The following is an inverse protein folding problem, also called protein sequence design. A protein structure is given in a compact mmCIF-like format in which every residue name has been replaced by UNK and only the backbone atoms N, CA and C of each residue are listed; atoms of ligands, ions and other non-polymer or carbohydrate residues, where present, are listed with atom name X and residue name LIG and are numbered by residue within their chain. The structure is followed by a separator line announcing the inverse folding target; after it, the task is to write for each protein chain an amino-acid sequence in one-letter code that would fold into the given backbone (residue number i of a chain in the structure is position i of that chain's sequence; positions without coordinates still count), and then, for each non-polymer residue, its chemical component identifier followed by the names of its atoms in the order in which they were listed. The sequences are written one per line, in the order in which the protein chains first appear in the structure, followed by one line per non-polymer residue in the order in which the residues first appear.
data_IF_057366549786
#
_entry.id   IF_057366549786
#
_cell.length_a   1.000
_cell.length_b   1.000
_cell.length_c   1.000
_cell.angle_alpha   90.00
_cell.angle_beta   90.00
_cell.angle_gamma   90.00
#
_symmetry.space_group_name_H-M   'P 1'
#
loop_
_entity.id
_entity.type
_entity.pdbx_description
1 polymer ?
#
# COMPACT_ATOMS: atom_id res chain seq x y z
N UNK A 1 6.22 11.61 -28.71
CA UNK A 1 6.49 12.02 -27.41
C UNK A 1 6.85 11.02 -26.17
N UNK A 2 5.15 10.45 -26.51
CA UNK A 2 4.95 9.36 -25.54
C UNK A 2 6.09 7.86 -25.36
N UNK A 3 6.23 7.71 -26.51
CA UNK A 3 7.30 6.90 -27.09
C UNK A 3 8.94 6.93 -26.29
N UNK A 4 9.07 8.04 -26.40
CA UNK A 4 10.41 8.72 -25.70
C UNK A 4 10.65 8.35 -24.51
N UNK A 5 9.10 8.81 -23.54
CA UNK A 5 9.24 9.39 -22.05
C UNK A 5 8.91 7.82 -21.41
N UNK A 6 8.63 6.33 -22.47
CA UNK A 6 8.67 4.89 -22.12
C UNK A 6 10.06 4.75 -22.40
N UNK A 7 10.87 4.97 -22.89
CA UNK A 7 12.33 4.67 -22.74
C UNK A 7 12.87 5.32 -21.73
N UNK A 8 12.73 6.14 -21.61
CA UNK A 8 13.05 6.76 -20.34
C UNK A 8 13.12 6.45 -19.53
N UNK A 9 11.56 6.02 -18.49
CA UNK A 9 11.25 5.08 -17.55
C UNK A 9 12.32 3.90 -17.61
N UNK A 10 11.52 3.02 -18.40
CA UNK A 10 12.16 1.97 -18.70
C UNK A 10 13.90 1.40 -18.46
N UNK A 11 14.70 2.57 -18.80
CA UNK A 11 16.14 2.43 -18.75
C UNK A 11 16.25 3.14 -17.09
N UNK A 12 15.68 4.23 -16.77
CA UNK A 12 15.39 4.36 -15.19
C UNK A 12 15.59 3.32 -14.30
N UNK A 13 14.68 2.57 -14.63
CA UNK A 13 14.27 1.63 -13.83
C UNK A 13 15.18 0.28 -13.73
N UNK A 14 15.57 0.02 -15.46
CA UNK A 14 16.67 -0.89 -15.61
C UNK A 14 18.07 -0.81 -15.01
N UNK A 15 18.91 0.65 -15.07
CA UNK A 15 19.56 1.26 -14.41
C UNK A 15 19.41 1.00 -13.20
N UNK A 16 18.24 1.63 -12.37
CA UNK A 16 18.14 1.28 -10.51
C UNK A 16 18.39 -0.39 -10.36
N UNK A 17 17.52 -1.30 -11.32
CA UNK A 17 17.87 -2.57 -10.89
C UNK A 17 19.48 -3.13 -11.03
N UNK A 18 19.89 -2.77 -12.52
CA UNK A 18 21.67 -2.86 -11.79
C UNK A 18 22.32 -2.41 -11.05
N UNK A 19 22.24 -1.16 -10.65
CA UNK A 19 22.78 -0.68 -9.41
C UNK A 19 22.66 -1.75 -8.41
N UNK A 20 21.17 -2.10 -7.74
CA UNK A 20 20.59 -2.99 -7.01
C UNK A 20 21.64 -4.20 -6.77
N UNK A 21 21.42 -4.57 -8.18
CA UNK A 21 22.37 -5.87 -8.36
C UNK A 21 23.95 -6.00 -8.38
N UNK A 22 24.23 -4.81 -8.38
CA UNK A 22 25.66 -4.47 -8.01
C UNK A 22 25.56 -4.34 -6.76
N UNK A 23 24.83 -4.02 -6.11
CA UNK A 23 24.85 -3.87 -4.65
C UNK A 23 24.91 -4.91 -3.97
N UNK A 24 24.13 -6.18 -4.37
CA UNK A 24 24.05 -7.17 -3.84
C UNK A 24 25.25 -8.24 -4.16
N UNK A 25 25.96 -8.07 -5.67
CA UNK A 25 26.81 -8.78 -6.06
C UNK A 25 28.19 -8.45 -5.43
N UNK A 26 28.25 -7.35 -5.09
CA UNK A 26 29.47 -7.07 -3.46
C UNK A 26 29.53 -7.29 -2.58
N UNK A 27 28.02 -7.16 -1.95
CA UNK A 27 28.01 -8.56 -0.71
C UNK A 27 28.26 -9.73 -0.77
N UNK A 28 28.08 -10.43 -2.10
CA UNK A 28 28.46 -11.97 -1.83
C UNK A 28 29.67 -12.08 -1.84
N UNK A 29 29.82 -14.25 -1.07
CA UNK A 29 30.93 -14.57 -0.51
C UNK A 29 31.76 -14.70 -1.81
N UNK A 30 32.83 -14.99 -1.81
CA UNK A 30 33.50 -16.03 -3.14
C UNK A 30 32.78 -17.51 -2.20
N UNK A 31 32.18 -17.87 -2.94
CA UNK A 31 31.23 -18.87 -3.31
C UNK A 31 32.23 -20.07 -3.26
N UNK A 32 33.21 -20.34 -3.91
CA UNK A 32 33.92 -20.77 -4.59
C UNK A 32 35.12 -21.59 -3.82
N UNK A 33 35.61 -20.66 -3.43
CA UNK A 33 36.55 -20.78 -1.61
C UNK A 33 35.23 -21.32 -0.66
N UNK A 34 34.15 -21.29 -0.05
CA UNK A 34 33.17 -21.42 0.74
C UNK A 34 32.80 -23.08 0.36
N UNK A 35 32.70 -23.24 -1.30
CA UNK A 35 32.23 -24.68 -1.51
C UNK A 35 32.76 -26.00 -1.16
N UNK A 36 34.26 -25.59 -0.85
CA UNK A 36 35.13 -26.99 -0.23
C UNK A 36 35.04 -27.13 1.22
N UNK A 37 34.38 -25.73 1.59
CA UNK A 37 34.24 -26.54 3.10
C UNK A 37 33.36 -26.51 3.39
N UNK A 38 31.76 -26.41 2.55
CA UNK A 38 30.48 -27.03 3.11
C UNK A 38 30.06 -28.46 3.38
N UNK A 39 30.82 -29.14 3.20
CA UNK A 39 30.22 -30.63 2.96
C UNK A 39 29.90 -30.94 4.31
N UNK A 40 31.38 -30.36 5.10
CA UNK A 40 31.67 -30.87 6.69
C UNK A 40 31.04 -30.23 7.83
N UNK A 41 30.37 -28.98 6.93
CA UNK A 41 30.59 -27.50 8.25
C UNK A 41 29.21 -27.60 7.75
N UNK A 42 28.03 -27.47 9.15
CA UNK A 42 27.00 -26.92 9.30
C UNK A 42 26.37 -25.74 9.76
N UNK A 43 27.30 -25.11 10.47
CA UNK A 43 27.33 -24.12 10.41
C UNK A 43 27.59 -23.06 8.95
N UNK A 44 28.63 -23.37 8.30
CA UNK A 44 28.37 -23.04 7.05
C UNK A 44 27.91 -23.14 6.01
N UNK A 45 26.60 -24.45 6.10
CA UNK A 45 25.80 -24.52 5.35
C UNK A 45 24.55 -23.62 5.51
N UNK A 46 23.83 -23.43 6.93
CA UNK A 46 22.95 -22.62 7.35
C UNK A 46 23.12 -21.38 6.74
N UNK A 47 24.37 -20.35 6.88
CA UNK A 47 24.98 -19.34 6.47
C UNK A 47 24.45 -19.70 5.00
N UNK A 48 24.98 -20.49 4.06
CA UNK A 48 24.58 -20.39 2.66
C UNK A 48 22.94 -20.40 2.64
N UNK A 49 22.11 -21.36 3.39
CA UNK A 49 20.74 -21.01 3.34
C UNK A 49 20.30 -19.55 3.76
N UNK A 50 20.42 -19.17 4.74
CA UNK A 50 20.54 -17.69 4.85
C UNK A 50 21.16 -16.38 3.63
N UNK A 51 22.08 -17.04 2.93
CA UNK A 51 22.40 -16.27 2.04
C UNK A 51 21.32 -16.98 0.65
N UNK A 52 21.07 -18.18 -0.11
CA UNK A 52 20.60 -18.03 -0.49
C UNK A 52 18.52 -17.20 -0.39
N UNK A 53 18.64 -17.32 0.90
CA UNK A 53 16.97 -16.68 1.21
C UNK A 53 16.96 -15.08 0.74
N UNK A 54 17.99 -14.39 1.29
CA UNK A 54 18.52 -12.89 0.77
C UNK A 54 18.44 -12.91 -0.99
N UNK A 55 19.25 -13.45 -1.26
CA UNK A 55 18.96 -13.15 -2.89
C UNK A 55 17.45 -14.16 -3.23
N UNK A 56 16.62 -14.35 -2.64
CA UNK A 56 15.13 -14.96 -3.26
C UNK A 56 14.42 -13.70 -2.72
N UNK A 57 14.67 -12.87 -1.56
CA UNK A 57 14.20 -12.38 -0.55
C UNK A 57 14.15 -10.57 -1.81
N UNK A 58 15.53 -10.66 -2.87
CA UNK A 58 16.07 -9.23 -3.56
C UNK A 58 15.12 -9.41 -5.15
N UNK A 59 15.19 -10.89 -5.55
CA UNK A 59 13.92 -11.33 -6.66
C UNK A 59 13.02 -10.78 -6.45
N UNK A 60 12.06 -11.25 -4.95
CA UNK A 60 10.61 -10.70 -4.71
C UNK A 60 10.24 -9.94 -4.74
N UNK A 61 11.30 -8.73 -4.10
CA UNK A 61 11.26 -7.44 -4.39
C UNK A 61 11.41 -6.62 -5.42
N UNK A 62 12.32 -7.17 -6.56
CA UNK A 62 12.55 -6.43 -8.14
C UNK A 62 11.26 -7.13 -8.40
N UNK A 63 10.83 -8.41 -8.60
CA UNK A 63 9.91 -8.62 -9.70
C UNK A 63 8.25 -8.14 -9.47
N UNK A 64 8.07 -7.63 -7.98
CA UNK A 64 6.64 -6.93 -7.43
C UNK A 64 6.95 -5.42 -8.50
N UNK A 65 7.84 -4.88 -7.84
CA UNK A 65 7.97 -3.85 -8.51
C UNK A 65 7.57 -3.74 -9.96
N UNK A 66 8.43 -4.34 -11.05
CA UNK A 66 8.43 -4.88 -12.55
C UNK A 66 7.04 -5.26 -13.08
N UNK A 67 6.36 -5.99 -12.25
CA UNK A 67 5.51 -7.10 -12.44
C UNK A 67 4.12 -5.49 -12.22
N UNK A 68 4.05 -4.29 -11.92
CA UNK A 68 3.29 -2.92 -12.21
C UNK A 68 3.00 -2.96 -13.29
N UNK A 69 1.29 -3.14 -13.82
CA UNK A 69 1.19 -2.99 -15.26
C UNK A 69 1.17 -1.15 -15.73
N UNK A 70 1.47 -0.58 -14.42
CA UNK A 70 1.37 1.40 -14.50
C UNK A 70 3.15 1.54 -14.08
N UNK A 71 3.99 0.31 -14.24
CA UNK A 71 5.11 1.21 -14.26
C UNK A 71 5.66 2.46 -14.19
N UNK A 72 5.35 3.02 -15.31
CA UNK A 72 5.44 4.48 -15.96
C UNK A 72 5.12 5.37 -14.89
N UNK A 73 3.63 5.13 -14.22
CA UNK A 73 2.97 6.18 -14.04
C UNK A 73 3.26 6.02 -12.12
N UNK A 74 3.86 5.12 -12.15
CA UNK A 74 3.73 4.38 -10.42
C UNK A 74 5.25 4.21 -9.91
N UNK A 75 6.15 4.22 -10.76
CA UNK A 75 7.98 4.11 -10.44
C UNK A 75 8.37 5.66 -9.57
N UNK A 76 8.43 6.25 -9.97
CA UNK A 76 9.00 7.64 -9.28
C UNK A 76 8.28 7.36 -7.74
N UNK A 77 6.84 7.28 -7.31
CA UNK A 77 6.40 6.96 -6.40
C UNK A 77 6.41 5.63 -5.84
N UNK A 78 7.06 4.52 -6.03
CA UNK A 78 7.24 3.63 -5.34
C UNK A 78 8.52 2.92 -4.99
N UNK A 79 9.07 3.55 -5.98
CA UNK A 79 10.96 3.12 -5.98
C UNK A 79 11.50 3.41 -4.93
N UNK A 80 11.41 4.34 -4.14
CA UNK A 80 11.88 5.20 -3.21
C UNK A 80 11.74 3.99 -1.93
N UNK A 81 10.05 3.29 -1.60
CA UNK A 81 10.24 2.34 -0.60
C UNK A 81 10.73 1.15 -1.34
N UNK A 82 10.47 0.45 -2.66
CA UNK A 82 11.57 -0.70 -3.00
C UNK A 82 12.83 -0.67 -2.77
N UNK A 83 13.56 0.61 -2.68
CA UNK A 83 15.11 0.71 -2.72
C UNK A 83 15.30 0.57 -1.42
N UNK A 84 14.66 1.53 -0.45
CA UNK A 84 14.74 1.17 1.15
C UNK A 84 14.56 -0.76 1.48
N UNK A 85 13.77 -1.44 0.82
CA UNK A 85 13.38 -2.54 1.03
C UNK A 85 14.94 -3.61 0.78
N UNK A 86 15.53 -3.49 -0.63
CA UNK A 86 16.78 -3.55 -1.50
C UNK A 86 17.53 -3.61 -0.17
N UNK A 87 17.87 -2.01 0.32
CA UNK A 87 19.23 -1.76 0.97
C UNK A 87 18.96 -2.50 2.46
N UNK A 88 17.75 -3.18 3.31
CA UNK A 88 17.36 -3.88 4.30
C UNK A 88 18.50 -5.37 3.85
N UNK A 89 18.05 -5.87 2.64
CA UNK A 89 18.09 -7.11 2.39
C UNK A 89 20.01 -7.15 2.32
N UNK A 90 20.35 -6.16 1.46
CA UNK A 90 21.74 -6.26 0.88
C UNK A 90 23.04 -5.97 2.45
N UNK A 91 22.03 -5.10 3.65
CA UNK A 91 22.66 -5.04 4.97
C UNK A 91 22.65 -6.51 5.53
N UNK A 92 21.73 -7.54 5.46
CA UNK A 92 21.42 -8.53 5.84
C UNK A 92 22.66 -9.47 5.57
N UNK A 93 22.89 -9.42 3.79
CA UNK A 93 23.81 -10.17 2.91
C UNK A 93 25.44 -9.83 3.62
N UNK A 94 25.49 -8.46 3.58
CA UNK A 94 26.85 -7.97 4.52
C UNK A 94 27.05 -8.31 5.77
N UNK A 95 26.31 -8.68 6.46
CA UNK A 95 26.56 -9.23 8.02
C UNK A 95 26.44 -10.62 8.37
N UNK A 96 25.47 -11.38 6.83
CA UNK A 96 25.89 -12.67 6.88
C UNK A 96 27.51 -13.01 6.44
N UNK A 97 28.30 -12.30 5.27
CA UNK A 97 29.30 -12.27 5.07
C UNK A 97 30.15 -12.21 5.90
N UNK A 98 30.60 -11.17 7.04
CA UNK A 98 31.21 -11.09 7.69
C UNK A 98 31.29 -12.02 9.07
N UNK A 99 29.74 -12.58 9.22
CA UNK A 99 29.84 -13.82 10.22
C UNK A 99 30.29 -15.12 9.91
N UNK A 100 30.55 -15.23 8.04
CA UNK A 100 31.53 -16.45 7.42
C UNK A 100 33.13 -16.19 7.62
N UNK A 101 33.24 -15.15 7.64
CA UNK A 101 34.84 -14.75 7.66
C UNK A 101 35.19 -14.58 8.89
N UNK A 102 34.09 -14.80 10.13
CA UNK A 102 34.54 -15.05 11.95
C UNK A 102 33.90 -16.40 12.17
N UNK A 103 34.95 -16.42 13.19
CA UNK A 103 34.26 -18.22 13.92
C UNK A 103 33.52 -17.89 14.95
N UNK A 104 32.33 -17.68 14.21
CA UNK A 104 30.97 -17.49 15.22
C UNK A 104 30.45 -19.00 15.38
N UNK A 105 29.44 -19.14 16.51
CA UNK A 105 28.96 -20.13 17.01
C UNK A 105 27.51 -20.02 16.01
N UNK A 106 26.99 -20.95 15.92
CA UNK A 106 25.35 -21.37 15.77
C UNK A 106 24.42 -20.34 16.38
N UNK A 107 24.44 -19.76 17.99
CA UNK A 107 23.65 -19.13 18.48
C UNK A 107 23.62 -17.55 17.70
N UNK A 108 24.88 -16.99 17.13
CA UNK A 108 25.21 -15.81 16.36
C UNK A 108 24.20 -15.84 15.23
N UNK A 109 24.17 -17.07 14.22
CA UNK A 109 23.87 -17.22 12.64
C UNK A 109 21.90 -17.24 13.67
N UNK A 110 21.43 -17.55 14.59
CA UNK A 110 20.19 -17.90 14.80
C UNK A 110 20.06 -16.68 14.99
N UNK A 111 20.77 -15.68 15.85
CA UNK A 111 20.53 -14.35 15.95
C UNK A 111 20.56 -13.30 14.67
N UNK A 112 20.96 -13.59 13.89
CA UNK A 112 20.91 -12.85 12.67
C UNK A 112 20.00 -13.31 11.73
N UNK A 113 19.12 -14.58 11.45
CA UNK A 113 18.28 -14.80 11.09
C UNK A 113 16.87 -14.47 11.95
N UNK A 114 16.53 -14.77 13.07
CA UNK A 114 16.22 -13.98 13.93
C UNK A 114 15.75 -12.12 14.03
N UNK A 115 16.86 -11.34 13.88
CA UNK A 115 16.89 -10.18 13.32
C UNK A 115 16.66 -9.83 11.71
N UNK A 116 16.96 -10.51 10.91
CA UNK A 116 16.85 -10.24 9.69
C UNK A 116 15.11 -10.58 9.93
N UNK A 117 14.25 -11.32 10.00
CA UNK A 117 12.66 -11.63 10.23
C UNK A 117 12.17 -10.93 10.80
N UNK A 118 12.64 -10.11 11.88
CA UNK A 118 12.16 -8.81 12.76
C UNK A 118 12.48 -7.78 11.85
N UNK A 119 13.65 -7.20 11.38
CA UNK A 119 13.67 -6.73 10.74
C UNK A 119 12.89 -6.03 9.22
N UNK A 120 12.47 -7.61 9.05
CA UNK A 120 11.45 -7.50 7.68
C UNK A 120 9.80 -7.26 7.66
N UNK A 121 9.60 -8.34 9.02
CA UNK A 121 8.59 -7.72 9.36
C UNK A 121 7.57 -6.61 9.89
N UNK A 122 9.05 -5.78 10.93
CA UNK A 122 8.92 -4.15 10.91
C UNK A 122 8.74 -3.41 9.74
N UNK A 123 9.43 -3.44 8.59
CA UNK A 123 9.37 -3.12 7.63
C UNK A 123 7.63 -2.78 6.76
N UNK A 124 7.45 -4.17 6.75
CA UNK A 124 6.01 -4.60 6.22
C UNK A 124 4.89 -4.11 7.28
N UNK A 125 5.16 -4.12 8.17
CA UNK A 125 3.86 -3.55 9.42
C UNK A 125 3.98 -1.96 8.87
N UNK A 126 5.33 -1.67 8.87
CA UNK A 126 5.37 0.17 8.94
C UNK A 126 4.68 0.82 7.58
N UNK A 127 5.02 -0.10 6.20
CA UNK A 127 4.49 -0.23 5.17
C UNK A 127 2.84 -0.24 5.34
N UNK A 128 2.12 -0.99 5.58
CA UNK A 128 0.94 -1.49 5.96
C UNK A 128 0.01 0.13 6.96
N UNK A 129 0.66 0.03 7.98
CA UNK A 129 0.34 1.01 8.77
C UNK A 129 0.25 2.55 8.16
N UNK A 130 1.40 2.99 7.59
CA UNK A 130 1.38 3.85 6.22
C UNK A 130 0.46 4.25 5.53
N UNK A 131 0.24 3.28 4.79
CA UNK A 131 -1.25 3.10 3.70
C UNK A 131 -2.52 2.95 4.37
N UNK A 132 -2.57 2.58 5.32
CA UNK A 132 -4.22 2.54 6.48
C UNK A 132 -4.15 4.16 6.74
N UNK A 133 -3.04 4.82 7.31
CA UNK A 133 -2.89 5.85 7.83
C UNK A 133 -3.40 7.38 6.66
N UNK A 134 -2.74 6.91 5.62
CA UNK A 134 -2.77 7.66 4.04
C UNK A 134 -4.24 7.67 3.86
N UNK A 135 -4.62 6.49 3.79
CA UNK A 135 -5.97 6.13 3.33
C UNK A 135 -7.38 6.58 4.15
N UNK A 136 -6.85 6.47 5.43
CA UNK A 136 -7.71 7.07 6.22
C UNK A 136 -7.79 8.89 6.51
N UNK A 137 -6.77 9.40 6.34
CA UNK A 137 -6.22 10.59 6.23
C UNK A 137 -7.25 11.38 4.80
N UNK A 138 -7.61 10.40 3.71
CA UNK A 138 -7.84 10.66 2.46
C UNK A 138 -9.33 10.81 2.45
N UNK A 139 -10.03 9.91 3.15
CA UNK A 139 -11.08 9.33 3.45
C UNK A 139 -12.16 10.47 4.44
N UNK A 140 -10.96 10.75 5.32
CA UNK A 140 -11.66 11.90 6.32
C UNK A 140 -11.49 13.28 5.39
N UNK A 141 -10.69 13.75 4.92
CA UNK A 141 -11.21 14.65 4.12
C UNK A 141 -11.88 14.64 3.12
N UNK A 142 -12.48 13.95 2.99
CA UNK A 142 -13.93 13.33 1.58
C UNK A 142 -15.52 12.56 2.55
N UNK A 143 -14.73 12.73 3.46
CA UNK A 143 -15.93 12.73 4.59
C UNK A 143 -17.57 13.49 4.15
N UNK A 144 -18.53 13.14 3.88
CA UNK A 144 -19.65 13.95 4.02
C UNK A 144 -20.20 14.97 5.22
N UNK A 145 -19.84 16.09 5.05
CA UNK A 145 -20.61 17.18 5.97
C UNK A 145 -21.23 16.63 6.52
N UNK A 146 -21.87 15.61 7.61
CA UNK A 146 -22.31 15.54 8.90
C UNK A 146 -23.34 17.09 8.82
N UNK A 147 -25.05 16.73 8.35
CA UNK A 147 -26.30 17.60 8.02
C UNK A 147 -26.68 17.41 9.39
N UNK A 148 -26.09 16.72 10.59
CA UNK A 148 -27.29 16.71 11.42
C UNK A 148 -27.27 18.33 12.28
N UNK A 149 -26.21 19.47 12.49
CA UNK A 149 -26.48 20.35 13.31
C UNK A 149 -27.32 21.51 12.02
N UNK A 150 -26.98 21.01 11.45
CA UNK A 150 -27.59 22.12 9.77
C UNK A 150 -29.41 21.86 10.40
N UNK A 151 -29.93 20.25 10.02
CA UNK A 151 -31.13 19.27 10.27
C UNK A 151 -31.50 20.09 11.64
N UNK A 152 -30.80 19.91 12.82
CA UNK A 152 -31.26 20.21 14.60
C UNK A 152 -32.35 21.85 13.71
N UNK A 153 -31.10 22.67 13.44
CA UNK A 153 -31.60 23.61 13.58
C UNK A 153 -32.41 24.42 13.10
N UNK A 154 -32.75 23.45 11.16
CA UNK A 154 -33.84 23.76 10.44
C UNK A 154 -34.75 23.14 10.94
N UNK A 155 -35.24 22.23 11.74
CA UNK A 155 -36.12 21.33 12.41
C UNK A 155 -37.08 22.38 13.45
N UNK A 156 -36.17 22.89 14.31
CA UNK A 156 -36.74 23.76 15.30
C UNK A 156 -37.74 24.73 14.30
N UNK A 157 -37.04 25.17 13.06
CA UNK A 157 -37.90 26.35 11.99
C UNK A 157 -38.97 25.90 11.03
N UNK A 158 -39.36 24.27 10.89
CA UNK A 158 -40.46 23.67 10.56
C UNK A 158 -41.99 24.13 11.06
N UNK A 159 -43.03 25.30 10.54
CA UNK A 159 -44.22 25.19 10.75
C UNK A 159 -44.89 24.34 10.23
N UNK A 160 -45.88 23.31 11.68
CA UNK A 160 -46.30 22.26 11.55
C UNK A 160 -47.37 21.41 10.00
N UNK A 161 -47.13 21.06 9.56
CA UNK A 161 -47.91 20.69 8.42
C UNK A 161 -47.44 20.67 7.27
N UNK A 162 -46.45 22.12 6.99
CA UNK A 162 -45.98 22.25 5.64
C UNK A 162 -45.85 21.11 4.69
N UNK A 163 -45.25 19.64 4.92
CA UNK A 163 -44.99 18.87 4.26
C UNK A 163 -46.17 17.96 3.96
N UNK A 164 -47.17 17.79 5.06
CA UNK A 164 -48.67 17.35 4.63
C UNK A 164 -49.20 17.17 2.96
N UNK A 165 -49.07 17.97 2.20
CA UNK A 165 -49.09 17.92 0.68
C UNK A 165 -48.28 16.83 -0.30
N UNK A 166 -47.02 17.17 0.51
CA UNK A 166 -46.30 16.48 -0.33
C UNK A 166 -46.76 14.76 -0.58
N UNK A 167 -47.20 14.44 0.94
CA UNK A 167 -47.60 12.80 0.82
C UNK A 167 -49.41 12.45 0.51
N UNK A 168 -49.74 14.06 -0.34
CA UNK A 168 -50.98 13.82 -1.14
C UNK A 168 -50.66 12.95 -2.51
N UNK A 169 -49.17 13.26 -3.21
CA UNK A 169 -48.72 12.85 -4.31
C UNK A 169 -48.82 11.04 -4.35
N UNK A 170 -49.02 10.46 -5.19
CA UNK A 170 -48.53 8.99 -4.89
C UNK A 170 -47.52 8.74 -6.03
N UNK A 171 -46.67 9.76 -6.87
CA UNK A 171 -45.38 9.46 -7.24
C UNK A 171 -44.39 9.95 -5.77
N UNK A 172 -45.04 10.46 -4.79
CA UNK A 172 -43.94 10.79 -3.88
C UNK A 172 -44.22 9.52 -3.01
N UNK A 173 -44.92 8.87 -2.56
CA UNK A 173 -45.84 8.04 -1.75
C UNK A 173 -44.91 6.74 -2.16
N UNK A 174 -44.99 6.24 -3.91
CA UNK A 174 -44.33 5.42 -4.69
C UNK A 174 -42.87 5.53 -4.80
N UNK A 175 -42.09 6.63 -4.67
CA UNK A 175 -40.79 7.03 -4.39
C UNK A 175 -39.93 6.36 -2.91
N UNK A 176 -40.62 6.81 -1.94
CA UNK A 176 -40.33 6.93 -0.60
C UNK A 176 -40.23 5.31 0.07
N UNK A 177 -41.42 4.79 -0.76
CA UNK A 177 -41.44 3.19 -0.58
C UNK A 177 -40.75 2.31 -0.85
N UNK A 178 -39.82 2.46 -2.28
CA UNK A 178 -38.86 1.89 -2.53
C UNK A 178 -39.48 0.30 -3.58
N UNK A 179 -40.95 0.81 -3.80
CA UNK A 179 -41.32 -0.56 -4.25
C UNK A 179 -40.91 -1.14 -5.53
N UNK A 180 -40.49 -0.23 -6.41
CA UNK A 180 -40.72 -1.13 -7.83
C UNK A 180 -39.09 -0.81 -8.49
N UNK A 181 -38.24 0.12 -7.92
CA UNK A 181 -36.36 0.55 -8.41
C UNK A 181 -36.04 1.32 -7.39
N UNK A 182 -34.73 0.25 -7.62
CA UNK A 182 -33.38 1.20 -6.76
C UNK A 182 -33.25 2.46 -7.33
N UNK A 183 -33.38 3.38 -6.96
CA UNK A 183 -33.31 4.72 -6.40
C UNK A 183 -34.30 5.62 -7.83
N UNK A 184 -35.67 5.65 -7.38
CA UNK A 184 -36.31 6.85 -8.01
C UNK A 184 -36.40 8.11 -7.43
N UNK A 185 -35.71 9.00 -8.82
CA UNK A 185 -35.44 10.40 -9.07
C UNK A 185 -36.95 11.24 -9.01
N UNK A 186 -36.88 11.99 -8.13
CA UNK A 186 -38.10 12.58 -7.68
C UNK A 186 -37.39 14.50 -8.10
N UNK A 187 -37.83 15.20 -8.87
CA UNK A 187 -37.88 16.45 -9.01
C UNK A 187 -38.63 17.59 -8.27
N UNK A 188 -38.69 18.05 -7.17
CA UNK A 188 -39.39 19.29 -6.94
C UNK A 188 -38.96 20.61 -7.01
N UNK A 189 -40.07 21.15 -7.90
CA UNK A 189 -39.91 22.31 -8.28
C UNK A 189 -41.51 23.53 -7.54
N UNK A 190 -40.57 24.42 -6.96
CA UNK A 190 -41.23 25.58 -5.90
C UNK A 190 -40.66 26.43 -5.30
N UNK A 191 -42.00 27.11 -4.88
CA UNK A 191 -41.19 28.42 -4.27
C UNK A 191 -41.16 27.69 -2.83
N UNK A 192 -40.57 28.04 -1.74
CA UNK A 192 -40.42 27.53 -0.58
C UNK A 192 -41.12 28.60 0.07
N UNK A 193 -42.29 27.82 1.02
CA UNK A 193 -43.35 28.63 1.72
C UNK A 193 -44.74 29.26 1.28
N UNK A 194 -45.13 28.90 -0.53
CA UNK A 194 -46.07 28.84 -1.13
C UNK A 194 -47.33 28.16 -0.93
N UNK A 195 -47.60 27.70 0.38
CA UNK A 195 -48.94 27.43 0.24
C UNK A 195 -49.75 28.59 1.70
N UNK A 196 -49.46 29.93 1.71
CA UNK A 196 -50.93 30.41 2.49
C UNK A 196 -51.35 31.69 1.32
N UNK A 197 -51.83 31.26 0.57
CA UNK A 197 -52.94 32.44 -0.17
C UNK A 197 -53.88 31.93 -1.34
N UNK A 198 -55.09 31.38 -0.52
CA UNK A 198 -55.89 31.48 -1.35
C UNK A 198 -56.89 30.29 -0.69
N UNK A 199 -58.00 31.16 -0.57
CA UNK A 199 -59.87 29.96 0.06
C UNK A 199 -59.69 29.35 0.97
#
# INVERSE_FOLDING_TARGET
MLFLLWADVLKRSFDALVNALEEIGNALPDFCELAEMFANNKRLQELLVLYFRDILQFYLISTKLFSMNRLKSVFEMFWPSHRDRIKVVTKHMGSHRDLIKKKVGMGEIRRADESRNRELQHFAQTEENNIAQEYASHRASMSPKSYDGDLDRFSEAVCNGTEKWLFKYALFRNCLTCKEKPKPILWLRGIPGANTAGK
#
